data_IF_699495559651
#
_entry.id   IF_699495559651
#
_cell.length_a   1.000
_cell.length_b   1.000
_cell.length_c   1.000
_cell.angle_alpha   90.00
_cell.angle_beta   90.00
_cell.angle_gamma   90.00
#
_symmetry.space_group_name_H-M   'P 1'
#
loop_
_entity.id
_entity.type
_entity.pdbx_description
1 polymer ?
#
# COMPACT_ATOMS: atom_id res chain seq x y z
N UNK A 1 32.54 53.30 3.18
CA UNK A 1 31.07 52.26 4.21
C UNK A 1 30.44 51.84 3.27
N UNK A 2 30.85 50.15 3.66
CA UNK A 2 29.54 49.70 2.69
C UNK A 2 28.37 48.84 3.68
N UNK A 3 27.26 48.73 3.18
CA UNK A 3 26.04 48.52 4.26
C UNK A 3 25.53 47.23 4.36
N UNK A 4 25.51 46.93 5.21
CA UNK A 4 24.86 45.81 5.89
C UNK A 4 23.73 44.89 4.85
N UNK A 5 24.14 43.91 4.36
CA UNK A 5 22.75 42.87 3.68
C UNK A 5 22.14 42.15 5.03
N UNK A 6 21.73 42.39 5.47
CA UNK A 6 21.05 41.10 6.91
C UNK A 6 19.81 40.17 5.84
N UNK A 7 20.50 39.33 5.65
CA UNK A 7 20.28 37.76 5.09
C UNK A 7 18.44 38.11 6.24
N UNK A 8 17.71 38.18 5.48
CA UNK A 8 16.24 37.76 6.05
C UNK A 8 16.15 35.93 6.16
N UNK A 9 16.02 35.06 7.16
CA UNK A 9 16.13 34.06 7.27
C UNK A 9 14.45 33.99 7.34
N UNK A 10 13.69 33.53 6.29
CA UNK A 10 12.48 32.86 5.85
C UNK A 10 12.01 32.31 6.59
N UNK A 11 11.35 32.44 7.92
CA UNK A 11 10.55 32.13 9.25
C UNK A 11 9.65 30.93 7.99
N UNK A 12 9.80 29.46 8.40
CA UNK A 12 9.23 28.23 7.98
C UNK A 12 7.97 27.96 9.03
N UNK A 13 7.29 28.74 9.68
CA UNK A 13 6.35 28.23 10.31
C UNK A 13 5.36 28.63 9.78
N UNK A 14 5.03 28.80 8.93
CA UNK A 14 3.47 28.62 7.76
C UNK A 14 2.74 27.34 7.66
N UNK A 15 3.33 26.54 7.85
CA UNK A 15 2.93 24.91 7.56
C UNK A 15 1.81 24.02 8.50
N UNK A 16 2.79 24.24 9.88
CA UNK A 16 2.41 23.23 10.87
C UNK A 16 0.97 23.93 12.04
N UNK A 17 0.46 24.78 11.51
CA UNK A 17 -0.16 25.55 11.87
C UNK A 17 0.11 26.11 13.19
N UNK A 18 1.56 26.64 13.99
CA UNK A 18 1.86 27.26 15.29
C UNK A 18 2.05 25.69 15.82
N UNK A 19 1.95 24.66 15.77
CA UNK A 19 2.49 23.42 16.71
C UNK A 19 4.28 22.95 16.17
N UNK A 20 4.70 23.05 17.27
CA UNK A 20 5.92 22.44 16.75
C UNK A 20 6.32 21.04 16.02
N UNK A 21 7.13 21.13 15.10
CA UNK A 21 7.75 20.49 14.25
C UNK A 21 8.16 18.95 15.13
N UNK A 22 8.00 18.07 14.74
CA UNK A 22 8.28 16.16 15.28
C UNK A 22 9.34 16.10 14.14
N UNK A 23 10.41 15.48 14.88
CA UNK A 23 11.44 14.80 14.61
C UNK A 23 10.79 12.85 14.87
N UNK A 24 10.46 12.56 12.97
CA UNK A 24 10.13 11.05 13.32
C UNK A 24 10.83 10.40 12.29
N UNK A 25 10.90 9.21 13.37
CA UNK A 25 11.78 7.96 12.68
C UNK A 25 10.93 6.79 11.88
N UNK A 26 10.60 6.75 10.74
CA UNK A 26 10.10 5.64 10.28
C UNK A 26 10.84 4.37 10.16
N UNK A 27 10.19 3.09 10.30
CA UNK A 27 11.42 2.00 10.04
C UNK A 27 10.45 0.82 9.44
N UNK A 28 11.21 0.54 7.90
CA UNK A 28 10.33 -0.33 7.23
C UNK A 28 11.01 -1.18 6.64
N UNK A 29 10.25 -2.25 6.56
CA UNK A 29 10.97 -3.70 6.00
C UNK A 29 10.98 -3.79 3.91
N UNK A 30 9.70 -3.17 3.73
CA UNK A 30 10.08 -2.32 2.72
C UNK A 30 10.32 -0.94 2.31
N UNK A 31 10.44 -0.58 1.55
CA UNK A 31 10.49 0.96 1.21
C UNK A 31 11.17 1.53 -0.31
N UNK A 32 10.85 2.21 -0.95
CA UNK A 32 11.18 2.60 -2.24
C UNK A 32 12.72 2.33 -2.23
N UNK A 33 13.25 1.94 -4.01
CA UNK A 33 12.31 1.48 -4.85
C UNK A 33 11.57 0.65 -4.89
N UNK A 34 11.06 -0.60 -3.94
CA UNK A 34 10.04 -1.67 -3.64
C UNK A 34 8.95 -1.16 -3.90
N UNK A 35 8.34 -2.09 -5.16
CA UNK A 35 7.14 -1.70 -5.43
C UNK A 35 6.40 -2.62 -4.65
N UNK A 36 5.36 -2.50 -3.48
CA UNK A 36 4.37 -3.05 -2.84
C UNK A 36 3.65 -2.26 -1.93
N UNK A 37 2.43 -2.37 -1.51
CA UNK A 37 1.23 -1.22 -1.02
C UNK A 37 1.80 -1.26 0.46
N UNK A 38 3.26 -1.72 1.36
CA UNK A 38 3.39 -1.24 2.49
C UNK A 38 4.70 -0.17 1.74
N UNK A 39 5.55 -0.86 0.72
CA UNK A 39 6.45 0.66 0.79
C UNK A 39 5.51 2.01 -0.02
N UNK A 40 4.43 1.96 -0.55
CA UNK A 40 3.98 2.90 -1.27
C UNK A 40 3.51 3.66 -0.26
N UNK A 41 2.69 3.19 0.83
CA UNK A 41 2.25 4.13 2.00
C UNK A 41 3.27 4.73 2.63
N UNK A 42 4.80 3.86 3.00
CA UNK A 42 5.77 4.59 3.84
C UNK A 42 6.07 5.94 3.18
N UNK A 43 6.09 5.56 1.90
CA UNK A 43 6.55 6.85 1.23
C UNK A 43 6.15 7.83 1.22
N UNK A 44 4.62 7.71 1.10
CA UNK A 44 3.61 8.88 0.90
C UNK A 44 3.26 9.84 2.51
N UNK A 45 3.49 8.70 3.67
CA UNK A 45 3.29 9.41 5.06
C UNK A 45 4.57 9.63 4.76
N UNK A 46 5.82 9.37 4.91
CA UNK A 46 7.07 10.18 4.92
C UNK A 46 7.17 11.33 4.36
N UNK A 47 6.84 11.62 3.27
CA UNK A 47 6.67 12.49 2.03
C UNK A 47 5.76 13.73 2.72
N UNK A 48 5.10 13.00 3.09
CA UNK A 48 3.31 14.35 3.33
C UNK A 48 4.00 14.60 4.99
N UNK A 49 4.31 14.07 5.52
CA UNK A 49 5.16 14.74 6.96
C UNK A 49 6.16 15.55 6.30
N UNK A 50 7.35 15.45 5.67
CA UNK A 50 8.29 16.22 5.53
C UNK A 50 7.49 17.37 4.77
N UNK A 51 6.37 17.19 4.09
CA UNK A 51 6.15 18.57 3.57
C UNK A 51 4.90 19.29 4.59
N UNK A 52 4.41 19.05 5.73
CA UNK A 52 3.97 19.25 7.18
C UNK A 52 5.26 20.30 7.61
N UNK A 53 6.53 20.12 7.05
CA UNK A 53 7.25 20.57 8.17
C UNK A 53 8.33 19.52 9.11
N UNK A 54 7.51 18.25 9.40
CA UNK A 54 8.24 17.19 10.02
C UNK A 54 9.88 17.74 9.62
N UNK A 55 10.89 17.12 10.74
CA UNK A 55 11.48 16.21 10.36
C UNK A 55 11.83 14.46 10.03
N UNK A 56 11.67 14.07 9.08
CA UNK A 56 11.40 12.53 8.82
C UNK A 56 12.67 11.66 8.30
N UNK A 57 13.15 10.86 9.12
CA UNK A 57 14.15 9.81 8.56
C UNK A 57 13.38 8.62 8.86
N UNK A 58 14.10 7.92 7.36
CA UNK A 58 13.46 6.59 7.16
C UNK A 58 14.62 5.63 7.27
N UNK A 59 14.43 4.54 8.18
CA UNK A 59 15.67 3.33 8.18
C UNK A 59 14.62 1.73 7.45
N UNK A 60 15.67 1.62 6.16
CA UNK A 60 15.04 0.30 5.61
C UNK A 60 16.10 -0.58 5.35
N UNK A 61 15.74 -1.67 4.01
CA UNK A 61 17.24 -2.24 3.50
C UNK A 61 17.37 -2.00 2.59
N UNK A 62 18.50 -1.60 2.29
CA UNK A 62 18.90 -1.33 0.84
C UNK A 62 18.45 -2.07 -0.31
N UNK A 63 17.99 -1.73 -1.37
CA UNK A 63 17.74 -2.41 -2.99
C UNK A 63 18.73 -3.05 -3.61
N UNK A 64 20.67 -2.58 -2.66
CA UNK A 64 21.51 -3.53 -3.28
C UNK A 64 22.10 -3.98 -2.23
N UNK A 65 23.39 -4.56 -2.68
CA UNK A 65 24.38 -4.89 -1.93
C UNK A 65 25.49 -3.61 -1.58
N UNK A 66 25.32 -2.77 -2.20
CA UNK A 66 27.01 -1.63 -1.57
C UNK A 66 26.11 -0.14 -1.61
N UNK A 67 25.26 -0.17 -1.73
CA UNK A 67 24.43 1.11 -1.39
C UNK A 67 23.64 1.06 0.17
N UNK A 68 24.70 1.09 0.97
CA UNK A 68 24.37 0.91 2.31
C UNK A 68 25.03 2.15 2.98
N UNK A 69 24.19 2.98 4.64
CA UNK A 69 24.39 3.97 4.48
C UNK A 69 23.26 4.94 5.21
N UNK A 70 23.91 6.50 5.51
CA UNK A 70 22.65 7.13 5.47
C UNK A 70 22.80 7.82 3.97
N UNK A 71 21.75 8.69 3.81
CA UNK A 71 22.08 9.26 2.25
C UNK A 71 20.34 10.29 2.22
N UNK A 72 20.89 11.37 1.75
CA UNK A 72 19.33 12.55 1.34
C UNK A 72 18.95 11.94 0.01
N UNK A 73 17.99 11.26 0.05
CA UNK A 73 17.13 10.74 -0.93
C UNK A 73 15.85 11.68 -1.52
N UNK A 74 15.85 11.57 -2.89
CA UNK A 74 14.69 12.73 -3.57
C UNK A 74 12.97 11.81 -3.74
N UNK A 75 12.10 11.96 -3.36
CA UNK A 75 10.90 11.59 -3.16
C UNK A 75 10.00 12.31 -3.33
N UNK A 76 9.00 12.36 -4.68
CA UNK A 76 8.60 13.58 -5.22
C UNK A 76 8.70 15.46 -5.11
N UNK A 77 9.68 15.12 -4.68
CA UNK A 77 10.17 16.65 -4.88
C UNK A 77 10.39 16.83 -3.81
N UNK A 78 10.67 15.83 -2.67
CA UNK A 78 11.06 15.86 -1.18
C UNK A 78 12.43 15.32 -1.13
N UNK A 79 13.55 15.81 -0.44
CA UNK A 79 14.47 15.07 0.31
C UNK A 79 14.30 14.71 1.45
N UNK A 80 14.37 12.93 1.83
CA UNK A 80 14.48 12.67 2.98
C UNK A 80 15.79 12.14 3.04
N UNK A 81 16.24 12.33 4.77
CA UNK A 81 17.67 11.22 4.96
C UNK A 81 16.92 9.90 5.45
N UNK A 82 17.59 8.99 4.53
CA UNK A 82 16.94 7.29 4.63
C UNK A 82 18.71 6.81 4.56
N UNK A 83 18.11 6.15 6.00
CA UNK A 83 19.17 5.14 6.16
C UNK A 83 19.14 3.34 6.28
N UNK A 84 20.43 3.47 4.67
CA UNK A 84 20.01 2.29 3.90
C UNK A 84 20.82 0.45 4.95
N UNK A 85 19.98 -0.25 5.20
CA UNK A 85 20.65 -1.08 5.79
C UNK A 85 21.53 -2.35 4.91
N UNK A 86 22.85 -3.11 5.63
CA UNK A 86 22.63 -3.87 4.03
C UNK A 86 21.46 -4.95 4.47
N UNK A 87 21.48 -5.44 3.27
CA UNK A 87 20.66 -6.76 2.74
C UNK A 87 21.07 -7.13 1.84
N UNK A 88 20.30 -8.46 1.67
CA UNK A 88 20.30 -9.71 0.94
C UNK A 88 19.71 -10.38 0.77
N UNK A 89 18.87 -10.33 -0.49
CA UNK A 89 18.31 -11.21 -1.87
C UNK A 89 17.76 -12.73 -0.53
N UNK A 90 16.46 -12.46 -0.70
CA UNK A 90 15.79 -13.92 -0.29
C UNK A 90 15.84 -14.66 -1.09
N UNK A 91 16.16 -15.87 -1.01
CA UNK A 91 16.42 -16.83 -2.29
C UNK A 91 14.67 -17.60 -2.71
N UNK A 92 13.84 -17.46 -1.50
CA UNK A 92 12.32 -17.74 -2.66
C UNK A 92 11.98 -16.79 -3.09
N UNK A 93 12.45 -15.61 -3.11
CA UNK A 93 11.69 -14.48 -4.18
C UNK A 93 13.39 -13.76 -4.33
N UNK A 94 12.44 -12.96 -5.57
CA UNK A 94 13.66 -12.49 -6.72
C UNK A 94 13.85 -11.23 -6.72
N UNK A 95 12.87 -10.31 -5.89
CA UNK A 95 12.80 -9.08 -5.57
C UNK A 95 12.54 -8.82 -4.58
N UNK A 96 12.40 -9.04 -3.21
CA UNK A 96 12.04 -9.43 -1.43
C UNK A 96 14.21 -9.55 -1.11
N UNK A 97 14.01 -8.36 -0.48
CA UNK A 97 15.65 -7.83 0.32
C UNK A 97 15.36 -8.00 2.21
N UNK A 98 16.29 -8.65 2.98
CA UNK A 98 16.09 -8.84 4.31
C UNK A 98 16.89 -7.98 5.18
N UNK A 99 17.47 -7.42 5.71
CA UNK A 99 18.79 -7.16 6.78
C UNK A 99 18.63 -8.31 7.63
N UNK A 100 19.86 -8.76 7.95
CA UNK A 100 19.88 -9.48 9.16
C UNK A 100 19.63 -9.24 10.81
N UNK A 101 19.14 -9.80 11.21
CA UNK A 101 18.27 -9.37 12.64
C UNK A 101 19.25 -8.80 13.63
N UNK A 102 20.55 -9.58 13.79
CA UNK A 102 21.53 -8.59 14.82
C UNK A 102 22.36 -7.90 14.34
N UNK A 103 22.09 -7.43 12.85
CA UNK A 103 23.12 -6.44 12.66
C UNK A 103 21.90 -4.76 12.08
N UNK A 104 20.65 -4.90 12.41
CA UNK A 104 19.91 -3.82 12.55
C UNK A 104 20.21 -2.97 13.77
N UNK A 105 19.66 -3.86 15.29
CA UNK A 105 19.89 -2.87 16.39
C UNK A 105 21.44 -2.24 16.44
N UNK A 106 22.59 -2.63 15.74
CA UNK A 106 23.96 -2.19 16.04
C UNK A 106 23.99 -0.90 14.74
N UNK A 107 23.18 -1.04 13.72
CA UNK A 107 23.00 0.30 12.88
C UNK A 107 21.84 1.20 13.24
N UNK A 108 20.95 0.50 14.14
CA UNK A 108 19.87 1.88 14.10
C UNK A 108 20.19 2.69 15.73
N UNK A 109 20.62 2.06 16.12
CA UNK A 109 20.97 2.36 17.65
C UNK A 109 21.58 3.95 17.34
N UNK A 110 22.97 4.20 16.52
CA UNK A 110 23.48 5.34 16.32
C UNK A 110 22.48 6.34 15.54
N UNK A 111 21.70 5.90 14.76
CA UNK A 111 20.66 7.00 14.26
C UNK A 111 19.86 7.22 15.19
N UNK A 112 19.15 6.92 16.15
CA UNK A 112 18.04 7.28 17.23
C UNK A 112 18.90 7.57 18.31
N UNK A 113 20.57 7.32 18.05
CA UNK A 113 21.16 8.59 19.24
C UNK A 113 21.47 9.95 19.01
N UNK A 114 21.74 9.74 17.53
CA UNK A 114 21.98 11.21 17.11
C UNK A 114 20.39 11.86 16.38
N UNK A 115 19.79 11.23 15.81
CA UNK A 115 18.31 11.80 15.67
C UNK A 115 17.49 12.37 16.88
N UNK A 116 17.64 11.87 17.81
CA UNK A 116 16.91 11.89 19.29
C UNK A 116 15.46 11.73 18.63
N UNK A 117 14.59 10.76 18.08
CA UNK A 117 13.48 11.01 17.60
C UNK A 117 12.15 11.42 18.74
N UNK A 118 11.20 11.76 18.49
CA UNK A 118 10.33 12.11 19.00
C UNK A 118 8.97 10.65 19.05
N UNK A 119 9.05 10.73 17.75
CA UNK A 119 8.56 9.24 18.02
C UNK A 119 9.08 7.96 16.67
N UNK A 120 8.95 7.25 17.01
CA UNK A 120 9.67 5.82 16.35
C UNK A 120 7.77 5.58 15.55
N UNK A 121 8.02 5.19 14.27
CA UNK A 121 6.85 4.67 13.05
C UNK A 121 6.96 3.46 13.02
N UNK A 122 7.39 2.27 13.23
CA UNK A 122 7.34 1.13 12.44
C UNK A 122 6.63 0.72 11.59
N UNK A 123 6.67 0.04 10.30
CA UNK A 123 5.49 -0.27 9.66
C UNK A 123 5.69 -1.76 9.16
N UNK A 124 6.17 -2.11 10.17
CA UNK A 124 6.18 -3.60 9.95
C UNK A 124 6.99 -4.57 11.51
N UNK A 125 6.42 -5.70 11.90
CA UNK A 125 7.00 -6.42 13.20
C UNK A 125 7.97 -7.47 12.94
N UNK A 126 9.04 -7.87 11.82
CA UNK A 126 9.43 -8.48 10.88
C UNK A 126 11.24 -8.30 11.45
N UNK A 127 11.68 -7.84 10.41
CA UNK A 127 13.20 -7.78 11.28
C UNK A 127 13.80 -6.11 11.23
N UNK A 128 13.23 -5.20 10.68
CA UNK A 128 13.79 -3.74 10.36
C UNK A 128 13.05 -3.04 12.11
N UNK A 129 11.46 -3.40 11.92
CA UNK A 129 10.27 -2.60 12.86
C UNK A 129 10.47 -3.62 14.02
N UNK A 130 11.07 -4.67 14.17
CA UNK A 130 11.68 -5.30 15.37
C UNK A 130 12.88 -4.87 16.22
N UNK A 131 13.86 -4.29 14.64
CA UNK A 131 15.36 -4.33 15.55
C UNK A 131 15.07 -2.95 16.20
N UNK A 132 14.51 -1.67 15.56
CA UNK A 132 13.89 -0.51 15.85
C UNK A 132 12.86 -0.04 16.88
N UNK A 133 12.26 -0.86 16.97
CA UNK A 133 11.04 -0.71 18.45
C UNK A 133 11.54 -1.05 19.81
N UNK A 134 12.81 -2.27 19.49
CA UNK A 134 13.57 -2.84 20.90
C UNK A 134 14.63 -1.18 21.29
N UNK A 135 15.29 -0.57 20.01
CA UNK A 135 15.78 0.22 20.26
C UNK A 135 15.05 1.62 21.02
N UNK A 136 14.20 1.83 20.62
CA UNK A 136 12.68 2.45 20.93
C UNK A 136 12.64 2.93 22.36
N UNK A 137 12.04 1.37 22.32
CA UNK A 137 11.76 1.30 23.55
C UNK A 137 12.46 1.03 24.89
N UNK A 138 13.77 0.56 24.37
CA UNK A 138 15.16 0.74 25.52
C UNK A 138 15.14 2.04 26.01
N UNK A 139 15.02 3.03 25.17
CA UNK A 139 14.92 4.36 25.39
C UNK A 139 14.01 5.41 26.06
N UNK A 140 12.76 4.55 26.15
CA UNK A 140 11.73 5.49 26.43
C UNK A 140 10.92 6.62 25.41
N UNK A 141 11.72 5.77 24.38
CA UNK A 141 10.63 6.70 23.03
C UNK A 141 9.24 6.21 22.48
N UNK A 142 8.13 7.32 22.26
CA UNK A 142 7.39 6.74 21.88
C UNK A 142 7.50 6.06 20.47
N UNK A 143 6.22 4.91 20.63
CA UNK A 143 6.70 4.10 19.16
C UNK A 143 5.29 4.24 18.57
N UNK A 144 4.64 3.75 17.57
CA UNK A 144 3.60 3.14 16.90
C UNK A 144 3.82 2.47 16.31
N UNK A 145 2.96 1.21 15.46
CA UNK A 145 3.38 0.58 14.49
C UNK A 145 2.13 0.33 13.84
N UNK A 146 2.48 0.18 12.36
CA UNK A 146 1.10 -0.12 11.56
C UNK A 146 1.73 -1.73 10.68
N UNK A 147 0.71 -2.20 10.77
CA UNK A 147 0.59 -3.49 10.69
C UNK A 147 0.09 -4.16 8.75
N UNK A 148 1.23 -4.03 7.75
CA UNK A 148 0.71 -4.09 6.18
C UNK A 148 0.46 -5.69 6.28
N UNK A 149 0.91 -6.61 7.10
CA UNK A 149 1.57 -7.90 6.57
C UNK A 149 0.70 -8.75 7.52
N UNK A 150 -0.05 -9.85 6.56
CA UNK A 150 -0.43 -10.71 7.03
C UNK A 150 0.49 -11.97 7.23
N UNK A 151 0.42 -13.19 7.91
CA UNK A 151 1.86 -14.45 8.16
C UNK A 151 0.86 -15.37 7.06
N UNK A 152 -0.75 -15.20 6.89
CA UNK A 152 -0.91 -15.56 5.88
C UNK A 152 -0.41 -15.75 4.73
N UNK A 153 -0.13 -14.80 4.27
CA UNK A 153 0.54 -14.33 2.55
C UNK A 153 1.85 -15.19 2.62
N UNK A 154 2.52 -15.05 3.56
CA UNK A 154 3.86 -15.98 3.51
C UNK A 154 3.58 -17.16 3.48
N UNK A 155 2.31 -17.77 4.24
CA UNK A 155 2.70 -19.54 3.81
C UNK A 155 1.86 -20.25 2.87
N UNK A 156 1.82 -19.57 1.90
CA UNK A 156 1.60 -20.06 0.42
C UNK A 156 2.92 -19.69 -0.07
N UNK A 157 4.01 -19.03 0.61
CA UNK A 157 5.31 -19.40 -0.39
C UNK A 157 6.59 -20.42 0.95
N UNK A 158 6.11 -21.30 1.39
CA UNK A 158 6.47 -22.29 2.27
C UNK A 158 6.02 -23.44 2.48
N UNK A 159 6.66 -24.74 2.51
CA UNK A 159 6.48 -25.87 2.37
C UNK A 159 6.18 -26.51 3.01
N UNK A 160 4.78 -25.46 3.84
CA UNK A 160 3.98 -26.86 5.25
C UNK A 160 2.84 -27.18 4.74
N UNK A 161 2.79 -28.08 5.10
CA UNK A 161 1.41 -28.64 4.51
C UNK A 161 0.50 -27.68 5.56
N UNK A 162 -1.29 -28.33 5.03
CA UNK A 162 -2.38 -27.83 5.75
C UNK A 162 -2.70 -28.05 7.06
N UNK A 163 -1.89 -29.16 7.79
CA UNK A 163 -1.93 -29.51 8.85
C UNK A 163 -0.76 -28.83 9.84
N UNK A 164 0.03 -28.32 9.29
CA UNK A 164 0.89 -27.59 10.20
C UNK A 164 0.64 -26.36 9.80
N UNK A 165 0.00 -25.69 8.86
CA UNK A 165 -0.17 -24.25 8.76
C UNK A 165 -0.58 -23.67 10.23
N UNK A 166 -1.86 -24.14 10.66
CA UNK A 166 -2.45 -23.26 12.04
C UNK A 166 -2.03 -23.37 13.24
N UNK A 167 -0.54 -23.76 13.35
CA UNK A 167 0.81 -23.72 13.85
C UNK A 167 1.52 -23.25 14.22
N UNK A 168 1.77 -22.57 12.55
CA UNK A 168 2.71 -22.10 12.13
C UNK A 168 2.15 -20.49 11.91
N UNK A 169 1.42 -20.44 11.69
CA UNK A 169 0.85 -19.06 11.79
C UNK A 169 0.21 -18.75 13.34
N UNK A 170 0.21 -19.69 14.09
CA UNK A 170 -0.38 -19.22 15.66
C UNK A 170 1.03 -18.70 15.96
N UNK A 171 1.99 -19.05 15.73
CA UNK A 171 3.57 -18.96 16.07
C UNK A 171 3.97 -17.63 15.76
N UNK A 172 3.87 -17.49 14.20
CA UNK A 172 4.15 -16.02 13.44
C UNK A 172 3.39 -15.15 14.27
N UNK A 173 1.74 -15.16 14.66
CA UNK A 173 1.05 -14.21 15.36
C UNK A 173 1.74 -13.85 16.99
N UNK A 174 1.92 -15.16 17.61
CA UNK A 174 2.67 -15.10 18.84
C UNK A 174 3.94 -14.12 18.82
N UNK A 175 4.68 -14.03 17.91
CA UNK A 175 6.14 -13.28 17.65
C UNK A 175 5.88 -12.36 17.09
N UNK A 176 4.98 -11.66 16.12
CA UNK A 176 4.06 -10.28 15.91
C UNK A 176 4.20 -9.50 17.45
N UNK A 177 2.97 -10.45 18.08
CA UNK A 177 2.46 -9.49 19.08
C UNK A 177 3.63 -9.08 20.48
N UNK A 178 4.83 -9.84 20.38
CA UNK A 178 6.08 -9.32 21.02
C UNK A 178 6.75 -8.16 20.62
N UNK A 179 6.53 -7.55 19.36
CA UNK A 179 6.47 -6.35 18.53
C UNK A 179 6.02 -5.81 18.77
N UNK A 180 4.67 -5.58 18.51
CA UNK A 180 3.73 -4.44 18.57
C UNK A 180 2.99 -4.32 20.13
N UNK A 181 3.37 -5.39 21.23
CA UNK A 181 2.94 -4.66 22.83
C UNK A 181 4.64 -4.13 23.15
N UNK A 182 5.15 -3.13 22.04
CA UNK A 182 6.16 -2.18 22.66
C UNK A 182 5.18 -1.27 21.87
N UNK A 183 4.24 -0.98 21.24
CA UNK A 183 3.96 0.13 20.68
C UNK A 183 2.55 1.20 21.53
N UNK A 184 2.70 2.32 21.34
CA UNK A 184 1.29 2.47 22.23
C UNK A 184 0.01 2.54 21.92
N UNK A 185 0.28 2.54 20.29
CA UNK A 185 -1.12 1.91 19.61
C UNK A 185 -0.33 1.05 18.44
N UNK A 186 -1.27 0.45 17.76
CA UNK A 186 -1.03 -0.39 16.99
C UNK A 186 -2.15 0.19 15.87
N UNK A 187 -1.91 0.42 14.47
CA UNK A 187 -2.65 0.89 13.16
C UNK A 187 -2.91 -0.24 12.37
N UNK A 188 -3.80 -0.74 11.39
CA UNK A 188 -4.05 -1.23 10.55
C UNK A 188 -4.86 -0.44 8.77
N UNK A 189 -4.64 -0.62 7.84
CA UNK A 189 -5.31 0.08 6.91
C UNK A 189 -7.38 -0.10 7.13
N UNK A 190 -7.49 -0.96 7.18
CA UNK A 190 -8.95 -1.46 7.56
C UNK A 190 -9.50 -1.84 8.93
N UNK A 191 -10.97 -2.13 8.96
CA UNK A 191 -11.58 -2.31 10.35
C UNK A 191 -11.65 -3.86 10.17
N UNK A 192 -11.70 -5.02 9.37
CA UNK A 192 -11.39 -6.33 8.83
C UNK A 192 -10.26 -6.62 9.28
N UNK A 193 -9.03 -5.58 8.88
CA UNK A 193 -7.95 -5.96 9.47
C UNK A 193 -7.29 -5.66 10.63
N UNK A 194 -8.22 -4.61 11.24
CA UNK A 194 -7.96 -4.63 12.90
C UNK A 194 -8.54 -5.67 13.99
N UNK A 195 -9.75 -6.31 13.38
CA UNK A 195 -10.43 -7.15 13.79
C UNK A 195 -9.45 -8.45 13.77
N UNK A 196 -8.70 -9.38 12.54
CA UNK A 196 -7.60 -9.96 12.63
C UNK A 196 -6.92 -9.68 13.66
N UNK A 197 -6.17 -9.05 14.09
CA UNK A 197 -5.17 -8.09 14.72
C UNK A 197 -5.41 -7.80 16.24
N UNK A 198 -6.67 -8.06 16.56
CA UNK A 198 -7.33 -7.61 17.76
C UNK A 198 -7.51 -8.77 18.60
N UNK A 199 -7.51 -9.69 17.96
CA UNK A 199 -7.77 -11.52 18.31
C UNK A 199 -6.21 -12.12 18.46
N UNK A 200 -5.41 -11.02 17.76
CA UNK A 200 -4.00 -11.85 18.12
C UNK A 200 -2.92 -11.03 19.17
N UNK A 201 -3.37 -10.10 19.47
CA UNK A 201 -2.56 -9.04 20.26
C UNK A 201 -3.87 -8.40 21.30
N UNK A 202 -4.41 -9.43 22.16
CA UNK A 202 -5.43 -8.93 23.16
C UNK A 202 -4.36 -7.85 24.18
N UNK A 203 -5.48 -6.90 24.23
CA UNK A 203 -4.58 -6.18 25.11
C UNK A 203 -4.12 -4.34 24.90
N UNK A 204 -3.77 -4.27 23.43
CA UNK A 204 -3.55 -3.10 22.61
C UNK A 204 -4.19 -2.50 22.02
N UNK A 205 -4.47 -0.87 22.16
CA UNK A 205 -5.43 -0.46 21.21
C UNK A 205 -4.97 -0.89 19.57
N UNK A 206 -5.84 -1.13 18.77
CA UNK A 206 -5.78 -1.36 17.23
C UNK A 206 -6.66 -0.40 16.59
N UNK A 207 -6.36 0.27 15.66
CA UNK A 207 -7.26 1.37 15.09
C UNK A 207 -7.30 1.28 13.54
N UNK A 208 -7.95 0.94 13.10
CA UNK A 208 -8.30 1.44 11.45
C UNK A 208 -7.99 2.38 10.95
N UNK A 209 -7.14 2.75 10.15
CA UNK A 209 -6.38 4.38 9.53
C UNK A 209 -5.94 4.08 8.14
N UNK A 210 -6.75 4.56 7.05
CA UNK A 210 -6.62 4.03 5.59
C UNK A 210 -5.51 4.67 5.67
N UNK A 211 -4.48 3.85 4.10
CA UNK A 211 -3.57 4.15 3.71
C UNK A 211 -3.28 5.80 3.42
N UNK A 212 -4.70 5.77 3.15
CA UNK A 212 -4.67 7.25 2.65
C UNK A 212 -4.70 7.26 0.57
N UNK A 213 -5.02 8.58 0.33
CA UNK A 213 -4.51 8.29 -1.51
C UNK A 213 -4.74 10.04 -1.45
N UNK A 214 -3.88 10.67 -2.55
CA UNK A 214 -3.82 12.07 -2.65
C UNK A 214 -4.42 12.38 -4.41
N UNK A 215 -6.12 12.42 -3.62
CA UNK A 215 -6.99 12.10 -5.26
C UNK A 215 -6.34 13.43 -6.35
N UNK A 216 -5.58 14.35 -5.55
CA UNK A 216 -5.43 15.60 -6.77
C UNK A 216 -4.41 14.94 -8.20
N UNK A 217 -3.67 13.83 -7.53
CA UNK A 217 -2.52 13.45 -8.56
C UNK A 217 -3.87 12.63 -9.68
N UNK A 218 -4.93 12.22 -9.97
CA UNK A 218 -5.27 11.53 -10.34
C UNK A 218 -6.54 12.42 -11.17
N UNK A 219 -6.73 12.38 -12.82
CA UNK A 219 -7.61 12.84 -13.48
C UNK A 219 -9.16 11.82 -13.92
N UNK A 220 -9.67 11.85 -13.56
CA UNK A 220 -10.98 11.43 -14.10
C UNK A 220 -11.53 11.50 -15.89
N UNK A 221 -11.36 10.97 -16.16
CA UNK A 221 -11.93 11.31 -17.70
C UNK A 221 -13.25 11.79 -17.77
N UNK A 222 -13.41 12.99 -18.92
CA UNK A 222 -14.92 13.52 -18.64
C UNK A 222 -15.98 12.66 -18.90
N UNK A 223 -15.74 11.24 -19.66
CA UNK A 223 -17.07 10.98 -20.08
C UNK A 223 -16.91 9.17 -19.93
N UNK A 224 -17.84 8.25 -20.43
CA UNK A 224 -17.05 6.70 -20.65
C UNK A 224 -16.12 6.56 -21.82
N UNK A 225 -15.05 6.02 -21.33
CA UNK A 225 -14.15 6.10 -22.38
C UNK A 225 -14.67 4.96 -23.76
N UNK A 226 -13.96 5.18 -25.02
CA UNK A 226 -14.42 4.51 -26.15
C UNK A 226 -14.16 3.30 -26.21
N UNK A 227 -13.53 2.65 -25.51
CA UNK A 227 -12.76 1.52 -25.54
C UNK A 227 -13.71 0.76 -24.79
N UNK A 228 -13.43 -0.86 -24.13
CA UNK A 228 -13.64 -1.80 -23.26
C UNK A 228 -12.34 -2.09 -22.19
N UNK A 229 -11.51 -1.17 -21.73
CA UNK A 229 -10.55 -1.79 -21.28
C UNK A 229 -10.79 -2.09 -20.01
N UNK A 230 -10.79 -3.15 -19.59
CA UNK A 230 -10.24 -3.64 -18.59
C UNK A 230 -9.02 -3.38 -17.64
N UNK A 231 -8.92 -2.20 -16.65
CA UNK A 231 -7.16 -2.13 -16.27
C UNK A 231 -6.82 -2.96 -14.67
N UNK A 232 -5.57 -3.40 -14.56
CA UNK A 232 -5.20 -4.06 -13.40
C UNK A 232 -4.18 -3.27 -12.54
N UNK A 233 -3.47 -2.59 -11.87
CA UNK A 233 -2.80 -1.84 -11.29
C UNK A 233 -2.20 -2.88 -9.88
N UNK A 234 -0.47 -3.02 -10.31
CA UNK A 234 -0.18 -4.00 -9.03
C UNK A 234 0.59 -4.78 -9.78
N UNK A 235 1.81 -5.31 -8.37
CA UNK A 235 2.33 -6.55 -8.71
C UNK A 235 1.63 -7.86 -9.11
N UNK A 236 2.14 -8.64 -10.20
CA UNK A 236 1.97 -9.75 -11.03
C UNK A 236 2.46 -10.84 -10.63
N UNK A 237 1.79 -11.47 -9.18
CA UNK A 237 1.92 -11.90 -8.05
C UNK A 237 0.63 -13.18 -7.92
N UNK A 238 1.09 -14.38 -7.52
CA UNK A 238 0.08 -15.33 -7.53
C UNK A 238 -0.99 -15.20 -6.34
N UNK A 239 -1.14 -14.31 -5.52
CA UNK A 239 -2.07 -13.81 -4.59
C UNK A 239 -3.07 -13.02 -5.67
N UNK A 240 -2.64 -12.60 -6.70
CA UNK A 240 -3.58 -11.17 -7.37
C UNK A 240 -4.58 -12.11 -8.49
N UNK A 241 -4.03 -13.49 -8.74
CA UNK A 241 -5.29 -14.17 -9.44
C UNK A 241 -5.69 -13.69 -10.88
N UNK A 242 -4.59 -13.41 -11.22
CA UNK A 242 -5.02 -13.03 -12.94
C UNK A 242 -5.50 -13.41 -13.52
N UNK A 243 -4.68 -14.93 -13.66
CA UNK A 243 -5.30 -15.86 -14.38
C UNK A 243 -7.01 -15.56 -14.32
N UNK A 244 -7.41 -15.70 -13.38
CA UNK A 244 -8.97 -15.61 -13.39
C UNK A 244 -9.55 -14.74 -14.25
N UNK A 245 -8.94 -13.29 -14.27
CA UNK A 245 -9.26 -12.41 -15.04
C UNK A 245 -9.21 -12.92 -16.45
N UNK A 246 -8.02 -13.35 -17.48
CA UNK A 246 -7.57 -14.19 -18.36
C UNK A 246 -8.66 -14.93 -18.91
N UNK A 247 -9.19 -15.68 -17.65
CA UNK A 247 -9.81 -17.12 -17.69
C UNK A 247 -11.49 -16.36 -18.17
N UNK A 248 -11.99 -15.30 -18.23
CA UNK A 248 -12.73 -14.51 -18.12
C UNK A 248 -13.32 -14.05 -19.35
N UNK A 249 -11.91 -13.30 -20.02
CA UNK A 249 -12.12 -12.84 -21.32
C UNK A 249 -13.05 -13.36 -21.92
N UNK A 250 -12.40 -14.84 -22.53
CA UNK A 250 -13.32 -15.62 -23.66
C UNK A 250 -15.13 -15.87 -23.47
N UNK A 251 -15.08 -15.05 -22.42
CA UNK A 251 -16.86 -15.39 -21.47
C UNK A 251 -17.56 -14.61 -21.66
N UNK A 252 -16.67 -13.65 -22.00
CA UNK A 252 -17.46 -12.08 -22.48
C UNK A 252 -17.85 -11.84 -23.89
N UNK A 253 -19.03 -11.39 -23.80
CA UNK A 253 -19.60 -11.35 -25.36
C UNK A 253 -18.89 -10.60 -26.39
N UNK A 254 -18.47 -11.29 -27.40
CA UNK A 254 -17.36 -10.81 -28.52
C UNK A 254 -17.77 -9.29 -29.00
N UNK A 255 -18.93 -9.13 -29.03
CA UNK A 255 -19.35 -7.20 -29.20
C UNK A 255 -18.56 -6.88 -28.38
N UNK A 256 -18.47 -6.58 -27.38
CA UNK A 256 -17.70 -5.90 -26.12
C UNK A 256 -16.04 -5.14 -26.70
N UNK A 257 -15.35 -6.29 -27.50
CA UNK A 257 -14.06 -6.11 -27.79
C UNK A 257 -13.29 -5.95 -26.48
N UNK A 258 -13.15 -6.21 -25.43
CA UNK A 258 -12.74 -5.98 -24.04
C UNK A 258 -11.52 -6.51 -24.68
N UNK A 259 -10.55 -5.36 -23.67
CA UNK A 259 -9.33 -5.89 -23.57
C UNK A 259 -8.89 -5.91 -22.14
N UNK A 260 -7.68 -6.74 -21.37
CA UNK A 260 -7.42 -6.46 -20.55
C UNK A 260 -5.62 -6.42 -20.68
N UNK A 261 -5.75 -4.73 -19.74
CA UNK A 261 -4.47 -4.40 -19.82
C UNK A 261 -3.72 -3.89 -18.53
N UNK A 262 -2.69 -4.69 -17.91
CA UNK A 262 -1.78 -4.91 -16.77
C UNK A 262 -0.89 -4.09 -16.75
N UNK A 263 -0.69 -3.10 -15.83
CA UNK A 263 0.16 -2.43 -15.06
C UNK A 263 1.18 -2.81 -14.09
N UNK A 264 2.16 -2.93 -14.25
CA UNK A 264 3.21 -3.61 -13.34
C UNK A 264 3.77 -4.92 -13.68
N UNK A 265 4.84 -5.74 -13.33
CA UNK A 265 5.56 -6.72 -13.22
C UNK A 265 5.61 -7.80 -11.94
N UNK A 266 6.10 -8.67 -12.50
CA UNK A 266 6.40 -10.14 -11.93
C UNK A 266 6.26 -11.16 -12.25
N UNK A 267 6.15 -12.21 -11.41
CA UNK A 267 7.05 -13.92 -11.78
C UNK A 267 5.69 -14.15 -12.03
N UNK A 268 4.34 -14.28 -12.26
CA UNK A 268 3.57 -14.48 -12.66
C UNK A 268 3.28 -14.37 -14.15
N UNK A 269 3.82 -13.34 -14.95
CA UNK A 269 3.63 -12.67 -16.41
C UNK A 269 3.77 -14.17 -17.27
N UNK A 270 5.37 -14.35 -17.36
CA UNK A 270 5.31 -15.81 -18.19
C UNK A 270 3.87 -17.10 -18.38
N UNK A 271 3.59 -17.13 -17.02
CA UNK A 271 2.37 -18.33 -16.87
C UNK A 271 1.40 -17.31 -17.90
N UNK A 272 0.81 -16.34 -16.93
CA UNK A 272 -0.19 -15.47 -17.67
C UNK A 272 0.01 -15.35 -19.58
N UNK A 273 0.75 -15.04 -19.70
CA UNK A 273 1.35 -15.03 -21.11
C UNK A 273 1.14 -16.50 -22.11
N UNK A 274 1.25 -17.43 -21.11
CA UNK A 274 0.92 -18.77 -22.01
C UNK A 274 -0.46 -19.54 -21.66
N UNK A 275 -1.06 -18.80 -20.84
CA UNK A 275 -2.35 -19.17 -20.55
C UNK A 275 -3.31 -18.40 -21.44
N UNK A 276 -3.22 -16.93 -21.71
CA UNK A 276 -4.33 -16.33 -22.55
C UNK A 276 -3.57 -16.79 -24.33
N UNK A 277 -2.48 -17.53 -24.52
CA UNK A 277 -2.06 -18.34 -25.58
C UNK A 277 -3.32 -19.08 -26.07
N UNK A 278 -2.70 -20.19 -24.73
CA UNK A 278 -4.06 -21.17 -24.61
C UNK A 278 -5.49 -21.06 -24.98
N UNK A 279 -5.48 -20.04 -24.32
CA UNK A 279 -7.14 -19.63 -24.61
C UNK A 279 -7.30 -19.03 -25.92
N UNK A 280 -6.84 -18.38 -26.51
CA UNK A 280 -6.27 -17.90 -27.89
C UNK A 280 -6.96 -16.18 -27.84
N UNK A 281 -6.86 -15.30 -26.56
CA UNK A 281 -7.33 -14.46 -26.63
C UNK A 281 -5.74 -13.61 -26.10
N UNK A 282 -4.58 -13.62 -26.75
CA UNK A 282 -3.22 -13.04 -26.39
C UNK A 282 -3.21 -11.46 -26.76
N UNK A 283 -3.77 -11.40 -28.09
CA UNK A 283 -4.10 -10.17 -28.77
C UNK A 283 -5.63 -9.77 -27.81
N UNK A 284 -5.67 -9.67 -26.89
CA UNK A 284 -6.87 -8.85 -26.17
C UNK A 284 -6.10 -8.76 -24.57
N UNK A 285 -4.51 -8.93 -24.01
CA UNK A 285 -4.09 -9.35 -23.19
C UNK A 285 -2.82 -8.34 -23.40
N UNK A 286 -2.67 -7.26 -22.57
CA UNK A 286 -1.62 -6.23 -22.64
C UNK A 286 -0.51 -6.30 -21.72
N UNK A 287 1.03 -6.28 -21.52
CA UNK A 287 1.59 -6.62 -19.99
C UNK A 287 2.50 -5.25 -20.59
N UNK A 288 2.01 -4.26 -19.89
CA UNK A 288 3.16 -3.05 -19.68
C UNK A 288 4.19 -2.96 -19.00
N UNK A 289 4.83 -3.85 -18.04
CA UNK A 289 5.35 -4.09 -17.03
C UNK A 289 5.71 -3.03 -15.92
N UNK A 290 6.86 -2.64 -15.37
CA UNK A 290 6.70 -1.41 -14.62
C UNK A 290 7.02 -0.06 -15.44
N UNK A 291 6.04 1.18 -15.16
CA UNK A 291 5.94 2.13 -16.23
C UNK A 291 6.26 2.94 -15.49
N UNK A 292 6.60 4.20 -15.78
CA UNK A 292 6.36 5.72 -15.03
C UNK A 292 4.94 6.00 -14.39
N UNK A 293 4.82 6.45 -13.19
CA UNK A 293 3.48 7.78 -12.93
C UNK A 293 2.62 7.68 -14.10
N UNK A 294 3.39 8.74 -14.80
CA UNK A 294 2.42 9.46 -16.30
C UNK A 294 1.70 7.96 -16.97
N UNK A 295 2.36 6.74 -17.30
CA UNK A 295 1.79 6.10 -17.84
C UNK A 295 0.85 5.21 -16.99
N UNK A 296 0.97 4.98 -15.93
CA UNK A 296 -0.11 4.40 -15.38
C UNK A 296 -1.13 5.44 -15.17
N UNK A 297 -1.35 6.64 -14.68
CA UNK A 297 -2.10 7.60 -14.30
C UNK A 297 -3.39 7.70 -15.62
N UNK A 298 -2.30 7.93 -16.93
CA UNK A 298 -3.25 7.93 -18.24
C UNK A 298 -3.86 6.78 -18.60
N UNK A 299 -3.09 5.21 -17.93
CA UNK A 299 -4.02 3.89 -18.14
C UNK A 299 -5.04 3.73 -17.24
N UNK A 300 -5.17 4.85 -16.37
CA UNK A 300 -6.39 4.90 -14.98
C UNK A 300 -7.43 5.37 -15.69
N UNK A 301 -6.93 6.81 -16.12
CA UNK A 301 -7.86 7.84 -17.06
C UNK A 301 -8.79 7.17 -18.30
N UNK A 302 -7.82 6.73 -19.01
CA UNK A 302 -8.06 5.60 -20.22
C UNK A 302 -9.02 4.67 -19.99
N UNK A 303 -8.90 3.70 -19.39
CA UNK A 303 -9.55 2.62 -18.44
C UNK A 303 -10.87 2.61 -18.49
N UNK A 304 -12.24 1.68 -18.87
CA UNK A 304 -13.09 1.39 -18.61
C UNK A 304 -13.88 0.76 -16.97
N UNK A 305 -13.13 -0.30 -16.76
CA UNK A 305 -13.68 -0.82 -15.63
C UNK A 305 -12.07 -1.09 -14.67
N UNK A 306 -11.78 -0.75 -13.45
CA UNK A 306 -10.75 -1.46 -12.67
C UNK A 306 -11.30 -2.88 -12.64
N UNK A 307 -10.07 -4.07 -12.19
CA UNK A 307 -10.26 -5.28 -11.79
C UNK A 307 -9.38 -5.70 -11.01
N UNK A 308 -9.79 -6.24 -9.51
CA UNK A 308 -8.96 -6.72 -8.20
C UNK A 308 -9.64 -7.95 -8.33
N UNK A 309 -9.00 -8.96 -9.05
CA UNK A 309 -9.20 -10.34 -8.37
C UNK A 309 -8.33 -10.36 -7.40
N UNK A 310 -7.74 -10.07 -5.90
CA UNK A 310 -6.81 -10.45 -5.05
C UNK A 310 -7.79 -11.32 -4.17
N UNK A 311 -7.17 -12.29 -3.25
CA UNK A 311 -7.69 -13.11 -2.21
C UNK A 311 -6.99 -12.26 -0.83
N UNK A 312 -5.95 -11.44 -1.02
CA UNK A 312 -4.86 -11.27 0.01
C UNK A 312 -4.81 -9.52 0.49
N UNK A 313 -5.72 -8.97 0.59
CA UNK A 313 -5.71 -7.02 0.40
C UNK A 313 -6.43 -7.19 1.68
N UNK A 314 -5.11 -5.85 2.49
CA UNK A 314 -5.76 -5.23 3.36
C UNK A 314 -6.26 -4.17 3.61
N UNK A 315 -6.18 -3.55 2.22
CA UNK A 315 -6.99 -2.24 1.72
C UNK A 315 -6.91 -2.22 -0.04
N UNK A 316 -6.08 -2.41 -0.60
CA UNK A 316 -5.61 -1.90 -2.08
C UNK A 316 -5.91 -0.80 -2.56
N UNK A 317 -5.04 0.03 -2.17
CA UNK A 317 -3.95 1.10 -2.85
C UNK A 317 -4.38 1.32 -3.86
N UNK A 318 -4.33 -0.07 -4.79
CA UNK A 318 -4.22 0.31 -6.62
C UNK A 318 -6.05 0.52 -6.89
N UNK A 319 -6.97 -0.28 -5.98
CA UNK A 319 -8.07 0.62 -5.98
C UNK A 319 -8.32 1.48 -5.67
N UNK A 320 -7.73 1.88 -4.67
CA UNK A 320 -8.03 3.55 -4.07
C UNK A 320 -7.54 4.39 -5.56
N UNK A 321 -6.73 4.13 -6.28
CA UNK A 321 -5.95 4.83 -7.45
C UNK A 321 -7.28 4.65 -8.30
N UNK A 322 -7.64 3.44 -8.98
CA UNK A 322 -8.91 3.75 -9.46
C UNK A 322 -10.17 4.60 -9.34
N UNK A 323 -10.43 4.11 -8.37
CA UNK A 323 -11.52 5.05 -7.62
C UNK A 323 -10.87 6.65 -8.02
N UNK A 324 -10.00 6.70 -7.52
CA UNK A 324 -9.50 8.22 -7.54
C UNK A 324 -9.85 8.43 -9.05
N UNK A 325 -9.83 7.79 -9.93
CA UNK A 325 -9.33 8.22 -11.57
C UNK A 325 -10.98 8.27 -12.31
N UNK A 326 -11.78 7.90 -11.02
CA UNK A 326 -13.56 7.76 -11.47
C UNK A 326 -14.02 6.52 -12.44
N UNK A 327 -12.62 5.17 -11.93
CA UNK A 327 -13.17 4.21 -12.05
C UNK A 327 -14.41 3.42 -11.76
N UNK A 328 -15.28 2.80 -12.53
CA UNK A 328 -16.11 1.18 -11.66
C UNK A 328 -15.26 0.07 -10.98
N UNK A 329 -15.15 -0.15 -10.17
CA UNK A 329 -14.55 -1.46 -9.63
C UNK A 329 -15.00 -2.59 -9.34
N UNK A 330 -14.41 -3.79 -10.46
CA UNK A 330 -14.82 -5.08 -9.90
C UNK A 330 -14.09 -5.85 -9.20
N UNK A 331 -13.75 -6.59 -7.90
CA UNK A 331 -13.53 -7.05 -7.26
C UNK A 331 -13.78 -8.43 -6.17
N UNK A 332 -12.91 -9.07 -6.04
CA UNK A 332 -13.31 -10.19 -5.41
C UNK A 332 -13.89 -10.08 -4.49
N UNK A 333 -14.85 -10.67 -4.03
CA UNK A 333 -15.37 -10.96 -2.31
C UNK A 333 -14.85 -11.51 -1.58
N UNK A 334 -13.52 -10.79 -1.47
CA UNK A 334 -12.52 -11.14 -0.31
C UNK A 334 -11.27 -10.29 0.30
N UNK A 335 -11.59 -10.40 1.97
CA UNK A 335 -11.03 -9.66 2.56
C UNK A 335 -11.54 -7.75 2.63
N UNK A 336 -10.60 -7.18 2.73
CA UNK A 336 -11.12 -6.37 2.66
C UNK A 336 -11.42 -5.33 1.42
N UNK A 337 -11.72 -6.61 0.27
CA UNK A 337 -12.23 -5.69 -1.04
C UNK A 337 -13.84 -5.41 -0.96
N UNK A 338 -14.48 -5.96 0.19
CA UNK A 338 -15.88 -5.48 -0.32
C UNK A 338 -16.25 -4.31 -0.06
N UNK A 339 -15.14 -3.65 1.29
CA UNK A 339 -15.24 -2.31 2.00
C UNK A 339 -15.54 -1.42 1.07
N UNK A 340 -14.75 -1.80 -0.52
CA UNK A 340 -14.46 -0.45 -1.41
C UNK A 340 -15.97 -0.49 -2.75
N UNK A 341 -16.69 -1.74 -2.42
CA UNK A 341 -17.57 -1.64 -3.30
C UNK A 341 -18.77 -1.53 -2.83
N UNK A 342 -19.17 -0.02 -3.35
CA UNK A 342 -21.13 0.27 -2.72
C UNK A 342 -21.56 1.08 -3.81
N UNK A 343 -22.08 0.67 -4.80
CA UNK A 343 -22.51 1.32 -5.88
C UNK A 343 -21.65 1.76 -7.02
N UNK A 344 -20.48 1.41 -6.96
CA UNK A 344 -19.44 1.70 -7.77
C UNK A 344 -19.09 0.75 -8.59
N UNK A 345 -19.63 -0.41 -8.78
CA UNK A 345 -18.99 -1.48 -9.34
C UNK A 345 -19.92 -2.75 -8.86
N UNK A 346 -18.88 -4.06 -8.94
CA UNK A 346 -19.82 -5.21 -8.67
C UNK A 346 -18.48 -6.45 -7.81
N UNK A 347 -19.17 -7.22 -7.05
CA UNK A 347 -17.95 -7.77 -6.38
C UNK A 347 -18.91 -9.16 -6.99
N UNK A 348 -17.55 -9.99 -7.46
CA UNK A 348 -17.54 -11.47 -7.73
C UNK A 348 -16.91 -12.53 -6.55
N UNK A 349 -17.58 -13.64 -6.68
CA UNK A 349 -16.46 -15.21 -6.01
C UNK A 349 -15.43 -15.03 -6.87
N UNK A 350 -14.86 -15.19 -5.39
CA UNK A 350 -13.74 -15.18 -6.01
C UNK A 350 -13.19 -17.02 -6.52
N UNK A 351 -12.21 -16.70 -8.01
CA UNK A 351 -11.51 -17.69 -8.50
C UNK A 351 -12.47 -18.18 -9.46
N UNK A 352 -14.10 -17.89 -9.81
CA UNK A 352 -14.68 -17.89 -10.71
C UNK A 352 -15.12 -16.91 -11.56
N UNK A 353 -14.06 -17.43 -12.59
CA UNK A 353 -13.93 -16.38 -14.68
C UNK A 353 -15.38 -16.21 -14.59
N UNK A 354 -16.67 -17.22 -14.20
CA UNK A 354 -17.96 -17.05 -15.04
C UNK A 354 -18.68 -16.10 -14.48
N UNK A 355 -18.65 -16.15 -12.82
CA UNK A 355 -18.93 -14.92 -12.11
C UNK A 355 -18.20 -13.56 -12.73
N UNK A 356 -17.26 -13.78 -12.80
CA UNK A 356 -16.36 -11.93 -13.00
C UNK A 356 -16.31 -12.08 -14.42
N UNK A 357 -16.88 -12.70 -15.22
CA UNK A 357 -17.15 -12.49 -16.65
C UNK A 357 -18.40 -11.98 -16.68
N UNK A 358 -19.41 -12.43 -15.79
CA UNK A 358 -20.56 -11.59 -16.07
C UNK A 358 -20.69 -10.28 -15.17
N UNK A 359 -19.95 -10.18 -13.93
CA UNK A 359 -20.14 -8.63 -13.38
C UNK A 359 -18.92 -7.55 -14.57
N UNK A 360 -17.78 -7.81 -14.95
CA UNK A 360 -17.59 -7.27 -16.26
C UNK A 360 -18.36 -6.79 -17.25
N UNK A 361 -18.87 -7.86 -17.58
CA UNK A 361 -20.46 -7.76 -18.80
C UNK A 361 -21.40 -6.72 -18.20
N UNK A 362 -21.64 -6.66 -17.09
CA UNK A 362 -22.59 -5.44 -16.21
C UNK A 362 -21.96 -4.39 -16.30
N UNK A 363 -20.88 -4.14 -16.04
CA UNK A 363 -20.66 -2.35 -15.83
C UNK A 363 -20.18 -2.23 -17.21
N UNK A 364 -19.38 -2.91 -18.21
CA UNK A 364 -19.39 -2.90 -19.78
C UNK A 364 -19.96 -2.64 -20.44
N UNK A 365 -21.58 -3.07 -19.98
CA UNK A 365 -22.59 -2.94 -20.82
C UNK A 365 -23.68 -1.67 -20.37
N UNK A 366 -23.15 -1.28 -18.88
CA UNK A 366 -24.24 -0.74 -18.42
C UNK A 366 -24.76 0.61 -19.31
N UNK A 367 -25.93 1.52 -19.34
CA UNK A 367 -26.68 2.29 -19.51
C UNK A 367 -25.37 3.70 -19.11
N UNK A 368 -25.25 4.65 -20.47
CA UNK A 368 -24.50 5.95 -19.82
C UNK A 368 -24.56 6.51 -18.29
N UNK A 369 -26.09 6.38 -17.97
CA UNK A 369 -26.47 6.87 -16.74
C UNK A 369 -26.39 6.13 -15.77
N UNK A 370 -26.22 5.33 -15.84
CA UNK A 370 -26.08 4.23 -15.23
C UNK A 370 -24.26 4.22 -14.66
N UNK A 371 -23.45 3.72 -15.50
CA UNK A 371 -22.17 4.12 -15.85
C UNK A 371 -21.45 5.36 -15.34
N UNK A 372 -22.00 6.31 -15.09
CA UNK A 372 -21.86 7.39 -14.42
C UNK A 372 -21.89 7.91 -13.28
N UNK A 373 -23.11 7.25 -12.85
CA UNK A 373 -23.37 6.92 -11.28
C UNK A 373 -22.26 5.93 -10.92
N UNK A 374 -21.96 4.88 -11.15
CA UNK A 374 -20.82 3.95 -10.35
C UNK A 374 -19.62 5.15 -10.65
N UNK A 375 -19.29 5.60 -11.53
CA UNK A 375 -18.10 6.70 -11.26
C UNK A 375 -18.31 7.49 -10.02
N UNK A 376 -19.21 8.41 -10.67
CA UNK A 376 -19.88 8.94 -9.16
C UNK A 376 -19.52 8.75 -7.46
N UNK A 377 -19.82 7.22 -7.82
CA UNK A 377 -19.86 7.13 -6.42
C UNK A 377 -18.62 6.67 -6.28
N UNK A 378 -17.51 5.89 -7.08
CA UNK A 378 -15.87 5.45 -6.54
C UNK A 378 -15.52 7.02 -6.36
N UNK A 379 -15.47 8.13 -6.77
CA UNK A 379 -15.16 9.56 -6.19
C UNK A 379 -15.63 10.21 -5.03
N UNK A 380 -16.63 9.57 -4.67
CA UNK A 380 -17.30 10.14 -3.28
C UNK A 380 -16.69 9.13 -2.42
N UNK A 381 -16.81 8.24 -2.56
CA UNK A 381 -16.15 7.17 -1.67
C UNK A 381 -14.53 7.59 -1.38
N UNK A 382 -13.83 7.79 -2.34
CA UNK A 382 -12.02 8.11 -2.34
C UNK A 382 -12.14 9.17 -1.31
N UNK A 383 -13.33 9.91 -0.97
CA UNK A 383 -12.96 11.11 0.45
C UNK A 383 -12.74 10.69 1.26
N UNK A 384 -13.30 9.66 1.83
CA UNK A 384 -13.28 9.06 2.98
C UNK A 384 -11.35 8.69 3.21
N UNK A 385 -10.89 8.21 2.02
CA UNK A 385 -9.11 8.08 2.12
C UNK A 385 -8.72 8.83 1.43
N UNK A 386 -8.70 10.22 1.95
CA UNK A 386 -8.07 11.47 1.88
C UNK A 386 -6.74 11.29 2.51
N UNK A 387 -5.56 11.32 1.99
CA UNK A 387 -4.05 11.37 2.94
C UNK A 387 -4.29 12.20 3.66
N UNK A 388 -4.33 13.64 3.68
CA UNK A 388 -4.94 14.64 4.54
C UNK A 388 -5.14 14.49 6.03
N UNK A 389 -6.41 13.68 5.69
CA UNK A 389 -7.03 12.82 6.62
C UNK A 389 -6.02 12.07 7.56
N UNK A 390 -5.57 11.09 6.48
CA UNK A 390 -4.50 10.05 7.35
C UNK A 390 -3.16 10.71 7.77
N UNK A 391 -2.43 11.84 7.21
CA UNK A 391 -1.46 12.33 7.75
C UNK A 391 -1.89 13.22 8.99
N UNK A 392 -3.22 13.66 9.34
CA UNK A 392 -3.78 14.77 10.44
C UNK A 392 -3.76 13.41 11.69
N UNK A 393 -4.11 12.50 11.80
CA UNK A 393 -4.57 10.95 12.26
C UNK A 393 -3.29 10.79 12.42
N UNK A 394 -2.07 10.68 11.80
CA UNK A 394 -0.84 10.29 12.58
C UNK A 394 -0.33 10.94 13.45
N UNK A 395 -0.23 12.46 12.56
CA UNK A 395 0.11 13.66 13.71
C UNK A 395 -0.24 13.31 15.05
N UNK A 396 -1.64 13.35 15.32
CA UNK A 396 -2.27 13.11 16.36
C UNK A 396 -1.64 11.81 17.22
N UNK A 397 -1.63 10.84 16.72
CA UNK A 397 -0.84 9.95 17.46
C UNK A 397 0.39 9.84 17.74
N UNK A 398 1.34 10.75 17.26
CA UNK A 398 2.59 10.95 17.30
C UNK A 398 2.73 11.84 18.38
N UNK A 399 2.06 12.52 19.06
CA UNK A 399 1.89 14.04 19.88
C UNK A 399 1.20 12.78 21.20
N UNK A 400 0.63 11.51 20.94
CA UNK A 400 -0.33 10.75 22.06
C UNK A 400 -1.67 11.87 21.95
N UNK A 401 -2.37 12.27 21.40
CA UNK A 401 -3.37 12.96 21.17
C UNK A 401 -4.21 11.63 20.96
N UNK A 402 -5.53 12.38 22.18
CA UNK A 402 -6.62 11.25 21.57
C UNK A 402 -7.03 11.38 19.77
N UNK A 403 -7.24 9.88 18.97
CA UNK A 403 -8.13 10.04 17.84
C UNK A 403 -9.18 9.58 17.57
N UNK A 404 -10.09 9.88 17.43
CA UNK A 404 -11.37 8.87 16.84
C UNK A 404 -10.90 8.05 15.72
N UNK A 405 -11.85 6.77 16.33
CA UNK A 405 -11.69 5.53 15.56
C UNK A 405 -12.17 6.01 13.82
N UNK A 406 -11.81 6.02 12.71
CA UNK A 406 -11.78 6.58 11.05
C UNK A 406 -13.79 5.58 10.94
N UNK A 407 -14.45 6.63 10.42
CA UNK A 407 -15.72 6.01 9.67
C UNK A 407 -15.55 5.17 8.67
N UNK A 408 -15.16 4.46 8.78
CA UNK A 408 -14.50 3.21 8.25
C UNK A 408 -15.96 2.20 8.26
N UNK A 409 -16.52 2.29 6.98
CA UNK A 409 -17.96 1.88 7.23
C UNK A 409 -18.58 0.40 8.39
N UNK A 410 -19.09 0.77 8.76
CA UNK A 410 -20.08 -1.02 9.05
C UNK A 410 -20.26 -1.48 8.31
#
# INVERSE_FOLDING_TARGET
MPADARTETTDTTAATGGRRPLRVLIAADTFAPDVNGAATFTEELAVGLAQRGHEVHVIAPSWNRTHHGSFDEEYRGVTLTVHRLASYRWPAHAWYRFAWPWTVRKHTAPVIDALQPDVVHIQSHIVVGRGVAREAHDRGIRIIGTNHFMPENLLEYTPFGKRTTPIALKIAWRDAAKTYRLAEAITTPTELAADYLRDAIAGQPVLAISCGIDATRYTPATGRPAGNDIVFVGRVAPEKNLDVVIRALPLLPAALDAHFTIVGDGDMIPKLTALAQELGVEDRVRFLGFVPDEVKLRTLTEGTVFVMPSTAELQSISSLEAMASGLPVVAADAMALPHLIDGNGALFAPGDEHDLAAKLASVLTAPDDEYARMRARSLTMIEAHDINRTLSTFEALYRGEPVAAGPEGR
#
